data_IF_005663581057
#
_entry.id   IF_005663581057
#
_cell.length_a   1.000
_cell.length_b   1.000
_cell.length_c   1.000
_cell.angle_alpha   90.00
_cell.angle_beta   90.00
_cell.angle_gamma   90.00
#
_symmetry.space_group_name_H-M   'P 1'
#
loop_
_entity.id
_entity.type
_entity.pdbx_description
1 polymer ?
#
# COMPACT_ATOMS: atom_id res chain seq x y z
N UNK A 1 -17.71 -90.76 28.07
CA UNK A 1 -17.58 -90.58 26.76
C UNK A 1 -17.99 -88.71 27.02
N UNK A 2 -16.46 -87.85 26.52
CA UNK A 2 -15.98 -86.79 27.07
C UNK A 2 -16.34 -85.72 25.85
N UNK A 3 -17.09 -85.02 26.22
CA UNK A 3 -16.97 -83.55 25.48
C UNK A 3 -15.80 -82.54 26.08
N UNK A 4 -14.91 -82.18 25.26
CA UNK A 4 -14.32 -81.14 25.36
C UNK A 4 -14.42 -79.49 24.47
N UNK A 5 -15.10 -78.40 25.90
CA UNK A 5 -14.70 -77.38 25.41
C UNK A 5 -13.98 -76.42 24.44
N UNK A 6 -14.39 -75.80 23.44
CA UNK A 6 -13.39 -75.04 23.17
C UNK A 6 -13.42 -73.47 23.84
N UNK A 7 -12.25 -73.58 24.31
CA UNK A 7 -12.45 -72.06 24.70
C UNK A 7 -12.07 -70.71 24.05
N UNK A 8 -12.73 -69.06 23.49
CA UNK A 8 -12.62 -68.84 22.60
C UNK A 8 -12.10 -67.68 23.41
N UNK A 9 -10.85 -67.44 22.74
CA UNK A 9 -10.00 -66.36 23.16
C UNK A 9 -10.11 -64.94 22.30
N UNK A 10 -10.91 -64.04 23.26
CA UNK A 10 -11.39 -62.83 22.88
C UNK A 10 -9.95 -61.69 22.96
N UNK A 11 -9.05 -61.41 21.94
CA UNK A 11 -8.20 -60.42 21.48
C UNK A 11 -9.05 -58.95 21.54
N UNK A 12 -8.53 -58.23 22.44
CA UNK A 12 -9.31 -56.67 22.64
C UNK A 12 -7.54 -55.86 22.05
N UNK A 13 -8.12 -55.45 20.56
CA UNK A 13 -7.48 -54.57 19.86
C UNK A 13 -7.06 -53.38 20.67
N UNK A 14 -6.27 -52.85 21.33
CA UNK A 14 -6.00 -51.01 21.88
C UNK A 14 -6.20 -50.70 20.77
N UNK A 15 -6.63 -49.41 20.25
CA UNK A 15 -7.34 -48.66 18.98
C UNK A 15 -6.30 -47.37 19.67
N UNK A 16 -5.10 -47.09 19.75
CA UNK A 16 -4.35 -46.01 19.86
C UNK A 16 -4.55 -45.48 19.14
N UNK A 17 -5.78 -44.38 19.48
CA UNK A 17 -5.87 -42.73 18.76
C UNK A 17 -5.17 -41.89 18.70
N UNK A 18 -4.68 -41.94 17.97
CA UNK A 18 -3.32 -40.99 17.65
C UNK A 18 -3.99 -38.96 17.57
N UNK A 19 -3.70 -38.64 18.88
CA UNK A 19 -4.72 -37.70 18.62
C UNK A 19 -3.90 -36.53 17.86
N UNK A 20 -4.05 -36.35 16.72
CA UNK A 20 -3.51 -35.35 15.99
C UNK A 20 -3.64 -33.66 16.45
N UNK A 21 -2.30 -33.27 17.20
CA UNK A 21 -2.56 -32.02 16.87
C UNK A 21 -2.73 -31.01 16.08
N UNK A 22 -4.14 -30.38 16.22
CA UNK A 22 -4.68 -29.47 15.34
C UNK A 22 -3.25 -28.25 15.51
N UNK A 23 -2.67 -27.90 14.44
CA UNK A 23 -2.07 -26.35 14.76
C UNK A 23 -3.19 -25.34 14.81
N UNK A 24 -2.55 -24.45 15.95
CA UNK A 24 -3.41 -23.25 15.93
C UNK A 24 -3.98 -22.59 14.74
N UNK A 25 -5.07 -22.47 14.17
CA UNK A 25 -5.46 -21.68 12.99
C UNK A 25 -4.44 -20.13 13.22
N UNK A 26 -3.80 -20.34 12.37
CA UNK A 26 -3.53 -18.90 12.20
C UNK A 26 -5.22 -17.72 12.38
N UNK A 27 -4.87 -16.64 13.27
CA UNK A 27 -5.86 -15.36 13.49
C UNK A 27 -5.44 -15.24 12.27
N UNK A 28 -6.74 -14.98 11.09
CA UNK A 28 -6.28 -14.17 10.26
C UNK A 28 -6.75 -12.50 10.94
N UNK A 29 -5.80 -12.01 11.74
CA UNK A 29 -6.55 -10.78 12.06
C UNK A 29 -6.75 -9.93 10.44
N UNK A 30 -7.62 -8.96 10.35
CA UNK A 30 -8.45 -8.78 9.41
C UNK A 30 -7.23 -7.68 8.86
N UNK A 31 -6.89 -7.95 7.53
CA UNK A 31 -5.14 -7.39 7.51
C UNK A 31 -6.12 -5.39 7.10
N UNK A 32 -5.28 -4.50 8.06
CA UNK A 32 -6.07 -3.32 8.37
C UNK A 32 -4.93 -2.38 7.24
N UNK A 33 -6.09 -2.59 6.36
CA UNK A 33 -6.04 -1.74 5.19
C UNK A 33 -6.40 -0.27 5.06
N UNK A 34 -5.66 0.83 5.78
CA UNK A 34 -6.35 2.46 6.46
C UNK A 34 -5.61 3.15 4.96
N UNK A 35 -5.19 2.54 4.69
CA UNK A 35 -4.33 3.83 3.10
C UNK A 35 -4.77 3.18 2.13
N UNK A 36 -5.17 3.80 1.29
CA UNK A 36 -5.52 3.82 -0.46
C UNK A 36 -4.46 4.94 -1.23
N UNK A 37 -3.82 4.12 -1.93
CA UNK A 37 -3.17 5.05 -2.96
C UNK A 37 -3.71 4.77 -4.53
N UNK A 38 -4.58 6.01 -4.85
CA UNK A 38 -5.59 5.49 -6.12
C UNK A 38 -5.06 6.68 -7.39
N UNK A 39 -4.31 5.96 -8.34
CA UNK A 39 -4.27 6.35 -9.55
C UNK A 39 -5.08 6.88 -10.86
N UNK A 40 -5.16 7.70 -11.15
CA UNK A 40 -6.23 8.23 -12.31
C UNK A 40 -5.45 9.23 -13.41
N UNK A 41 -5.70 8.50 -14.90
CA UNK A 41 -5.30 8.79 -15.76
C UNK A 41 -6.72 9.65 -16.60
N UNK A 42 -6.51 10.81 -16.98
CA UNK A 42 -7.26 11.46 -17.85
C UNK A 42 -7.35 11.86 -18.98
N UNK A 43 -8.03 11.98 -19.89
CA UNK A 43 -7.89 12.46 -21.49
C UNK A 43 -7.23 13.98 -21.30
N UNK A 44 -6.51 14.42 -22.02
CA UNK A 44 -5.33 15.75 -22.24
C UNK A 44 -6.73 16.84 -22.28
N UNK A 45 -6.41 17.44 -21.84
CA UNK A 45 -7.52 18.84 -21.87
C UNK A 45 -8.47 18.81 -20.51
N UNK A 46 -8.84 17.47 -19.70
CA UNK A 46 -9.71 17.40 -18.64
C UNK A 46 -8.78 17.79 -17.45
N UNK A 47 -8.26 17.75 -17.51
CA UNK A 47 -7.20 18.06 -16.50
C UNK A 47 -8.07 19.23 -15.35
N UNK A 48 -8.63 20.46 -15.68
CA UNK A 48 -9.22 20.97 -14.95
C UNK A 48 -10.32 20.47 -14.28
N UNK A 49 -11.09 19.42 -15.03
CA UNK A 49 -12.51 18.81 -14.77
C UNK A 49 -11.86 17.62 -13.62
N UNK A 50 -11.06 16.88 -13.76
CA UNK A 50 -10.51 15.95 -12.83
C UNK A 50 -9.64 17.20 -11.69
N UNK A 51 -9.42 17.31 -11.56
CA UNK A 51 -9.03 18.51 -10.46
C UNK A 51 -10.03 18.94 -9.41
N UNK A 52 -11.38 19.43 -10.38
CA UNK A 52 -12.73 20.15 -9.78
C UNK A 52 -12.88 18.42 -8.86
N UNK A 53 -13.51 17.51 -9.37
CA UNK A 53 -14.27 16.16 -8.85
C UNK A 53 -13.02 16.09 -7.94
N UNK A 54 -11.68 15.99 -8.05
CA UNK A 54 -10.75 15.23 -6.76
C UNK A 54 -10.97 16.32 -5.71
N UNK A 55 -10.94 17.34 -5.79
CA UNK A 55 -11.12 18.67 -4.74
C UNK A 55 -12.05 18.87 -3.79
N UNK A 56 -13.56 18.39 -5.02
CA UNK A 56 -14.71 17.96 -4.10
C UNK A 56 -14.70 17.06 -3.38
N UNK A 57 -14.08 16.03 -3.98
CA UNK A 57 -14.05 14.61 -2.95
C UNK A 57 -13.77 14.99 -1.77
N UNK A 58 -12.21 15.84 -1.89
CA UNK A 58 -11.20 15.98 -0.32
C UNK A 58 -12.49 16.49 0.38
N UNK A 59 -13.14 17.58 0.36
CA UNK A 59 -13.52 18.40 0.88
C UNK A 59 -14.85 17.98 1.12
N UNK A 60 -15.47 17.05 0.98
CA UNK A 60 -16.17 16.08 1.23
C UNK A 60 -16.16 15.50 2.71
N UNK A 61 -14.98 14.58 1.71
CA UNK A 61 -14.57 13.37 2.70
C UNK A 61 -14.21 13.90 4.23
N UNK A 62 -13.57 15.54 4.34
CA UNK A 62 -13.47 16.17 5.87
C UNK A 62 -14.37 15.81 6.56
N UNK A 63 -15.73 15.12 6.58
CA UNK A 63 -16.41 15.21 6.93
C UNK A 63 -17.22 13.44 7.42
N UNK A 64 -16.11 12.94 6.95
CA UNK A 64 -16.42 11.61 6.70
C UNK A 64 -15.71 10.98 8.25
N UNK A 65 -16.72 9.85 9.05
CA UNK A 65 -15.87 9.57 10.61
C UNK A 65 -14.59 8.48 10.01
N UNK A 66 -14.01 8.91 10.60
CA UNK A 66 -12.76 8.18 11.02
C UNK A 66 -11.73 9.02 9.60
N UNK A 67 -11.62 9.47 9.52
CA UNK A 67 -10.80 10.79 8.13
C UNK A 67 -10.28 11.06 8.77
N UNK A 68 -8.43 10.97 8.18
CA UNK A 68 -7.12 11.04 8.51
C UNK A 68 -6.61 12.24 8.15
N UNK A 69 -6.51 11.72 6.47
CA UNK A 69 -5.95 13.06 5.63
C UNK A 69 -6.36 12.87 4.20
N UNK A 70 -6.15 13.15 3.02
CA UNK A 70 -6.62 13.06 1.74
C UNK A 70 -5.59 14.34 1.16
N UNK A 71 -4.40 13.69 -0.11
CA UNK A 71 -3.49 14.37 -0.32
C UNK A 71 -4.32 13.98 -2.18
N UNK A 72 -4.19 14.86 -2.59
CA UNK A 72 -4.42 15.00 -4.42
C UNK A 72 -3.24 15.29 -4.85
N UNK A 73 -2.93 14.70 -5.91
CA UNK A 73 -1.29 14.94 -6.48
C UNK A 73 -1.13 14.87 -7.77
N UNK A 74 -0.89 16.29 -8.77
CA UNK A 74 -0.86 15.93 -10.20
C UNK A 74 0.99 15.79 -10.43
N UNK A 75 1.04 15.20 -11.36
CA UNK A 75 2.01 14.21 -12.25
C UNK A 75 3.10 15.60 -12.60
N UNK A 76 4.46 15.53 -12.34
CA UNK A 76 5.40 16.54 -13.29
C UNK A 76 5.47 16.41 -14.36
N UNK A 77 5.20 16.92 -15.26
CA UNK A 77 5.18 16.86 -16.76
C UNK A 77 4.46 16.35 -17.58
N UNK A 78 3.16 15.56 -16.50
CA UNK A 78 1.95 14.84 -17.10
C UNK A 78 1.23 14.99 -16.36
N UNK A 79 0.45 16.57 -16.57
CA UNK A 79 -0.68 16.78 -16.19
C UNK A 79 -2.04 16.24 -15.82
N UNK A 80 -2.46 15.57 -16.64
CA UNK A 80 -3.30 14.54 -16.92
C UNK A 80 -3.72 13.03 -15.99
N UNK A 81 -2.16 12.88 -15.25
CA UNK A 81 -2.08 11.82 -14.51
C UNK A 81 -2.23 12.22 -12.93
N UNK A 82 -2.94 11.88 -11.84
CA UNK A 82 -3.14 12.28 -10.92
C UNK A 82 -3.12 11.35 -9.94
N UNK A 83 -2.71 11.62 -8.91
CA UNK A 83 -2.71 10.35 -7.32
C UNK A 83 -3.57 10.81 -6.18
N UNK A 84 -4.54 10.33 -5.44
CA UNK A 84 -4.97 10.11 -4.82
C UNK A 84 -4.81 9.41 -3.48
N UNK A 85 -3.90 9.80 -2.13
CA UNK A 85 -3.21 9.22 -1.26
C UNK A 85 -4.30 9.58 -0.33
N UNK A 86 -5.26 8.66 0.53
CA UNK A 86 -5.83 8.56 1.47
C UNK A 86 -5.46 8.07 3.20
N UNK A 87 -5.38 8.02 4.05
CA UNK A 87 -5.35 7.61 5.28
C UNK A 87 -6.58 7.73 6.24
N UNK A 88 -7.01 6.66 6.75
CA UNK A 88 -8.57 6.57 7.31
C UNK A 88 -8.14 6.05 8.75
N UNK A 89 -8.84 5.89 9.77
CA UNK A 89 -8.55 5.58 10.85
C UNK A 89 -8.64 4.20 11.14
N UNK A 90 -8.93 3.27 10.06
CA UNK A 90 -9.26 1.74 10.04
C UNK A 90 -9.93 1.66 8.53
N UNK A 91 -9.93 0.46 8.53
CA UNK A 91 -10.14 0.04 7.49
C UNK A 91 -12.33 -0.44 7.11
N UNK A 92 -12.74 -0.12 8.50
CA UNK A 92 -14.04 0.42 8.59
C UNK A 92 -14.90 1.52 7.84
N UNK A 93 -13.80 2.62 8.68
CA UNK A 93 -14.16 3.96 8.56
C UNK A 93 -14.15 3.86 6.97
N UNK A 94 -13.09 3.33 6.01
CA UNK A 94 -12.43 3.29 4.44
C UNK A 94 -13.81 2.53 3.71
N UNK A 95 -14.10 1.52 4.33
CA UNK A 95 -14.96 1.15 3.95
C UNK A 95 -16.42 2.03 3.76
N UNK A 96 -16.97 2.65 4.73
CA UNK A 96 -18.08 3.73 4.82
C UNK A 96 -18.03 4.50 3.99
N UNK A 97 -16.42 5.37 4.09
CA UNK A 97 -16.63 6.41 2.92
C UNK A 97 -16.83 6.00 1.37
N UNK A 98 -16.11 4.53 0.93
CA UNK A 98 -16.31 4.52 -0.58
C UNK A 98 -17.71 3.97 -0.46
N UNK A 99 -18.88 3.90 0.28
CA UNK A 99 -20.00 3.95 0.02
C UNK A 99 -20.79 5.21 0.00
N UNK A 100 -20.26 6.57 0.44
CA UNK A 100 -20.92 7.38 0.20
C UNK A 100 -21.09 8.15 -0.99
N UNK A 101 -21.92 9.02 -1.19
CA UNK A 101 -22.71 9.44 -2.23
C UNK A 101 -21.83 10.36 -3.09
N UNK A 102 -20.56 10.96 -2.12
CA UNK A 102 -19.83 12.00 -2.82
C UNK A 102 -18.90 11.44 -3.60
N UNK A 103 -18.55 10.53 -3.36
CA UNK A 103 -17.58 9.47 -3.92
C UNK A 103 -18.36 8.81 -5.46
N UNK A 104 -19.01 8.25 -5.40
CA UNK A 104 -20.12 7.66 -6.40
C UNK A 104 -19.69 8.81 -7.34
N UNK A 105 -20.37 10.27 -6.68
CA UNK A 105 -20.42 11.44 -7.74
C UNK A 105 -18.84 11.77 -8.48
N UNK A 106 -18.03 11.42 -7.59
CA UNK A 106 -16.67 11.91 -7.82
C UNK A 106 -16.29 10.74 -9.15
N UNK A 107 -16.68 9.72 -9.13
CA UNK A 107 -16.08 8.27 -9.53
C UNK A 107 -16.76 8.36 -11.45
N UNK A 108 -17.91 8.97 -11.11
CA UNK A 108 -18.89 8.77 -12.69
C UNK A 108 -18.72 10.38 -12.97
N UNK A 109 -17.86 11.37 -12.30
CA UNK A 109 -17.15 12.63 -13.39
C UNK A 109 -15.96 12.32 -14.02
N UNK A 110 -14.95 11.73 -13.16
CA UNK A 110 -13.80 11.07 -13.36
C UNK A 110 -13.94 9.94 -14.53
N UNK A 111 -14.77 8.88 -14.81
CA UNK A 111 -15.04 7.66 -15.79
C UNK A 111 -15.30 8.73 -17.33
N UNK A 112 -16.06 9.87 -16.46
CA UNK A 112 -16.31 10.62 -18.08
C UNK A 112 -15.47 11.25 -18.63
N UNK A 113 -14.10 11.02 -18.05
CA UNK A 113 -12.94 12.05 -18.92
C UNK A 113 -11.38 10.80 -18.92
N UNK A 114 -11.84 9.46 -18.16
CA UNK A 114 -10.52 8.92 -18.20
C UNK A 114 -10.11 8.02 -18.89
N UNK A 115 -8.68 8.02 -19.70
CA UNK A 115 -8.75 7.09 -20.36
C UNK A 115 -7.88 5.69 -20.07
N UNK A 116 -7.72 5.05 -18.92
CA UNK A 116 -7.27 4.29 -18.46
C UNK A 116 -8.31 3.80 -16.83
N UNK A 117 -8.36 2.73 -16.75
CA UNK A 117 -9.26 2.16 -15.21
C UNK A 117 -8.52 3.06 -13.90
N UNK A 118 -9.74 3.37 -13.47
CA UNK A 118 -9.30 4.03 -11.75
C UNK A 118 -8.58 2.46 -11.42
N UNK A 119 -7.43 2.54 -10.98
CA UNK A 119 -6.63 1.88 -10.10
C UNK A 119 -6.37 2.27 -8.97
N UNK A 120 -7.22 2.26 -7.50
CA UNK A 120 -7.12 2.07 -6.30
C UNK A 120 -6.80 0.80 -5.77
N UNK A 121 -5.64 1.29 -4.84
CA UNK A 121 -5.12 0.33 -4.31
C UNK A 121 -4.88 0.41 -2.94
N UNK A 122 -5.62 -0.65 -1.87
CA UNK A 122 -5.79 -0.59 -0.84
C UNK A 122 -4.05 -0.66 0.03
N UNK A 123 -3.40 -0.27 0.99
CA UNK A 123 -2.31 -0.50 1.33
C UNK A 123 -2.31 -0.42 3.31
N UNK A 124 -1.71 -1.63 3.18
CA UNK A 124 -1.19 -1.58 5.25
C UNK A 124 0.34 -0.48 5.15
N UNK A 125 0.40 0.03 6.30
CA UNK A 125 1.51 0.43 6.99
C UNK A 125 2.93 -0.22 7.18
N UNK A 126 3.63 -0.23 6.45
CA UNK A 126 5.20 -1.55 5.99
C UNK A 126 6.35 -0.50 7.34
N UNK A 127 6.64 0.78 7.27
CA UNK A 127 7.08 1.89 8.09
C UNK A 127 6.25 3.62 7.53
N UNK A 128 6.34 3.95 9.04
CA UNK A 128 6.07 5.48 8.63
C UNK A 128 6.80 6.42 9.73
N UNK A 129 7.29 7.58 9.14
CA UNK A 129 8.10 8.53 9.91
C UNK A 129 6.73 9.56 10.19
N UNK A 130 7.23 10.67 11.07
CA UNK A 130 6.64 11.90 11.55
C UNK A 130 6.41 12.51 10.38
N UNK A 131 4.89 13.14 9.94
CA UNK A 131 4.31 13.26 9.19
C UNK A 131 4.49 14.87 9.39
N UNK A 132 5.15 15.78 9.16
CA UNK A 132 6.24 17.31 8.59
C UNK A 132 4.77 17.97 7.49
N UNK A 133 4.25 18.78 8.07
CA UNK A 133 3.72 19.56 7.31
C UNK A 133 4.55 20.26 6.27
N UNK A 134 4.11 20.71 4.79
CA UNK A 134 5.06 21.38 3.96
C UNK A 134 5.95 20.89 2.94
N UNK A 135 5.27 19.65 2.69
CA UNK A 135 6.07 19.05 1.37
C UNK A 135 5.84 19.77 -0.08
N UNK A 136 6.66 19.99 -0.58
CA UNK A 136 5.99 20.46 -2.21
C UNK A 136 6.32 19.08 -3.71
N UNK A 137 7.08 18.79 -3.04
CA UNK A 137 7.57 17.12 -3.96
C UNK A 137 7.49 15.95 -3.53
N UNK A 138 6.72 15.25 -4.45
CA UNK A 138 6.62 14.15 -3.46
C UNK A 138 6.66 13.07 -4.75
N UNK A 139 7.77 11.90 -4.15
CA UNK A 139 8.49 11.33 -4.87
C UNK A 139 7.44 9.59 -4.72
N UNK A 140 6.60 9.23 -5.33
CA UNK A 140 6.03 7.64 -5.59
C UNK A 140 7.17 7.11 -6.33
N UNK A 141 7.04 5.94 -5.44
CA UNK A 141 8.63 5.05 -6.06
C UNK A 141 7.40 3.53 -5.67
N UNK A 142 7.23 2.45 -6.96
CA UNK A 142 6.24 1.26 -6.91
C UNK A 142 7.95 0.22 -6.95
N UNK A 143 7.89 -0.56 -5.72
CA UNK A 143 8.97 -1.37 -5.98
C UNK A 143 8.04 -3.06 -6.09
N UNK A 144 8.24 -3.84 -6.66
CA UNK A 144 7.87 -5.44 -6.83
C UNK A 144 8.75 -6.23 -6.65
N UNK A 145 9.01 -6.82 -5.55
CA UNK A 145 9.81 -7.79 -5.03
C UNK A 145 9.05 -9.10 -5.72
N UNK A 146 10.43 -10.02 -6.30
CA UNK A 146 9.49 -11.99 -5.74
C UNK A 146 9.28 -12.33 -5.16
N UNK A 147 8.31 -12.95 -4.99
CA UNK A 147 7.18 -13.22 -3.78
C UNK A 147 8.49 -14.13 -2.82
N UNK A 148 9.40 -15.18 -3.38
CA UNK A 148 10.08 -15.51 -2.34
C UNK A 148 11.03 -15.05 -1.66
N UNK A 149 11.17 -12.92 -2.02
CA UNK A 149 12.48 -12.24 -1.45
C UNK A 149 11.61 -11.19 -0.52
N UNK A 150 10.03 -10.98 -0.74
CA UNK A 150 9.67 -10.17 0.25
C UNK A 150 10.41 -9.63 1.35
N UNK A 151 10.57 -10.64 2.17
CA UNK A 151 10.94 -10.33 3.36
C UNK A 151 12.21 -9.15 2.98
N UNK A 152 13.46 -9.91 2.57
CA UNK A 152 14.46 -9.02 2.70
C UNK A 152 14.02 -7.77 1.65
N UNK A 153 13.19 -7.80 1.00
CA UNK A 153 12.73 -6.26 0.64
C UNK A 153 12.12 -6.04 1.83
N UNK A 154 11.68 -6.19 2.44
CA UNK A 154 10.82 -4.86 3.39
C UNK A 154 12.28 -4.60 4.17
N UNK A 155 13.01 -5.64 4.68
CA UNK A 155 13.74 -4.85 5.24
C UNK A 155 15.10 -3.69 4.85
N UNK A 156 14.65 -4.36 3.54
CA UNK A 156 15.39 -3.36 2.87
C UNK A 156 15.35 -1.80 2.19
N UNK A 157 13.72 -1.94 2.53
CA UNK A 157 12.94 -0.68 2.75
C UNK A 157 12.88 -0.31 3.67
N UNK A 158 12.73 -0.67 5.32
CA UNK A 158 12.63 -0.59 5.91
C UNK A 158 13.87 0.71 6.51
N UNK A 159 15.58 0.15 6.00
CA UNK A 159 16.81 0.53 5.71
C UNK A 159 16.47 1.73 5.06
N UNK A 160 16.25 1.79 4.09
CA UNK A 160 15.97 2.90 2.95
C UNK A 160 15.28 3.84 3.52
N UNK A 161 14.56 4.06 4.05
CA UNK A 161 13.48 4.23 4.69
C UNK A 161 13.97 5.50 5.99
N UNK A 162 14.62 4.73 6.83
CA UNK A 162 15.48 5.03 8.45
C UNK A 162 16.38 6.05 7.30
N UNK A 163 17.48 5.61 6.18
CA UNK A 163 17.99 6.72 5.88
C UNK A 163 17.30 8.07 5.03
N UNK A 164 16.31 7.61 4.50
CA UNK A 164 15.78 8.92 3.69
C UNK A 164 15.34 10.08 4.87
N UNK A 165 14.67 9.36 5.45
CA UNK A 165 14.09 10.37 6.89
C UNK A 165 14.99 11.31 7.34
N UNK A 166 16.45 11.13 7.50
CA UNK A 166 17.46 11.57 7.87
C UNK A 166 18.24 12.57 6.89
N UNK A 167 17.78 12.75 5.43
CA UNK A 167 18.51 13.28 4.49
C UNK A 167 17.92 14.48 4.52
N UNK A 168 18.63 15.58 4.44
CA UNK A 168 18.34 17.80 4.85
C UNK A 168 17.22 17.66 3.72
N UNK A 169 15.90 18.19 3.96
CA UNK A 169 14.87 18.53 3.39
C UNK A 169 13.79 17.64 3.18
N UNK A 170 13.85 16.33 3.58
CA UNK A 170 13.27 15.62 3.96
C UNK A 170 11.89 15.99 4.73
N UNK A 171 10.37 15.78 4.02
CA UNK A 171 9.32 16.07 5.31
C UNK A 171 8.53 15.00 5.83
N UNK A 172 8.54 13.94 4.81
CA UNK A 172 8.07 12.49 4.76
C UNK A 172 8.77 11.43 4.29
N UNK A 173 9.01 10.31 4.77
CA UNK A 173 9.19 9.12 4.40
C UNK A 173 8.41 7.63 4.53
N UNK A 174 7.60 7.04 4.23
CA UNK A 174 6.74 6.26 4.33
C UNK A 174 6.96 5.24 2.78
N UNK A 175 6.31 4.01 4.27
CA UNK A 175 6.78 2.77 2.91
C UNK A 175 5.39 1.90 3.36
N UNK A 176 4.66 1.78 2.00
CA UNK A 176 3.08 0.89 1.87
C UNK A 176 3.56 -0.80 1.40
N UNK A 177 2.63 -1.76 2.06
CA UNK A 177 2.37 -2.88 1.46
C UNK A 177 1.70 -2.62 0.90
N UNK A 178 1.22 -3.45 -0.49
CA UNK A 178 -0.52 -3.27 -1.32
C UNK A 178 -0.81 -4.28 -0.74
N UNK A 179 -2.15 -4.61 -0.25
CA UNK A 179 -2.80 -5.62 0.69
C UNK A 179 -3.78 -6.80 0.43
N UNK A 180 -3.43 -6.88 -1.22
CA UNK A 180 -3.69 -7.71 -1.97
C UNK A 180 -2.66 -7.85 -2.61
N UNK A 181 -1.59 -8.01 -2.67
CA UNK A 181 -0.45 -8.62 -3.34
C UNK A 181 0.79 -7.55 -2.12
N UNK A 182 1.48 -8.08 -1.36
CA UNK A 182 2.04 -8.42 0.03
C UNK A 182 3.33 -8.09 -1.09
N UNK A 183 4.09 -8.73 -1.89
CA UNK A 183 5.38 -8.44 -2.11
C UNK A 183 5.32 -7.05 -3.44
N UNK A 184 4.36 -6.65 -3.50
CA UNK A 184 3.85 -5.07 -4.23
C UNK A 184 4.40 -3.84 -2.94
N UNK A 185 5.32 -3.10 -3.31
CA UNK A 185 5.27 -2.49 -2.21
C UNK A 185 5.47 -0.32 -3.19
N UNK A 186 4.73 0.65 -2.46
CA UNK A 186 4.93 1.89 -2.51
C UNK A 186 5.81 2.60 -1.47
N UNK A 187 6.61 3.50 -1.68
CA UNK A 187 7.26 4.19 -1.40
C UNK A 187 6.64 5.73 -1.79
N UNK A 188 5.98 6.60 -0.31
CA UNK A 188 5.98 7.79 -0.37
C UNK A 188 6.56 8.64 0.28
N UNK A 189 7.86 9.43 -0.44
CA UNK A 189 9.03 10.62 -0.07
C UNK A 189 8.45 11.59 -0.23
N UNK A 190 8.30 12.52 0.60
CA UNK A 190 7.70 13.89 0.67
C UNK A 190 9.28 15.12 0.92
N UNK A 191 9.48 15.70 0.09
CA UNK A 191 10.73 17.12 -0.08
C UNK A 191 9.81 18.28 -0.17
N UNK A 192 10.83 19.41 0.98
CA UNK A 192 10.60 20.34 0.51
C UNK A 192 10.88 21.34 -0.64
N UNK A 193 11.56 20.89 -1.40
CA UNK A 193 12.43 21.12 -2.67
C UNK A 193 13.24 20.08 -3.61
N UNK A 194 12.83 20.61 -5.00
CA UNK A 194 13.14 19.68 -6.11
C UNK A 194 14.85 18.93 -5.93
N UNK A 195 15.67 20.21 -5.01
CA UNK A 195 17.06 20.57 -5.04
C UNK A 195 16.90 19.30 -3.77
N UNK A 196 16.31 19.21 -2.80
CA UNK A 196 16.62 18.12 -1.49
C UNK A 196 16.06 16.67 -2.54
N UNK A 197 15.43 16.29 -2.84
CA UNK A 197 14.95 14.99 -3.92
C UNK A 197 16.26 14.49 -4.95
N UNK A 198 16.95 15.94 -5.47
CA UNK A 198 18.05 15.20 -6.16
C UNK A 198 19.14 14.84 -5.08
N UNK A 199 19.31 15.98 -4.18
CA UNK A 199 20.59 15.27 -3.54
C UNK A 199 20.25 14.10 -3.05
N UNK A 200 19.04 13.49 -2.33
CA UNK A 200 19.11 12.21 -2.29
C UNK A 200 19.04 11.04 -2.86
N UNK A 201 18.38 11.26 -4.44
CA UNK A 201 18.63 10.33 -5.22
C UNK A 201 20.11 9.99 -5.86
N UNK A 202 21.15 11.32 -5.82
CA UNK A 202 22.29 11.26 -6.07
C UNK A 202 23.45 10.73 -4.93
N UNK A 203 22.32 10.49 -3.35
CA UNK A 203 23.66 9.94 -2.60
C UNK A 203 23.54 8.26 -2.76
N UNK A 204 24.93 8.13 -1.59
CA UNK A 204 25.04 6.66 -1.63
C UNK A 204 24.04 5.50 -1.00
N UNK A 205 23.42 6.03 -0.01
CA UNK A 205 22.38 4.54 0.46
C UNK A 205 21.30 4.39 -0.94
N UNK A 206 20.76 5.32 -1.70
CA UNK A 206 20.09 5.79 -2.65
C UNK A 206 20.42 4.81 -3.77
N UNK A 207 21.88 4.70 -4.11
CA UNK A 207 23.01 4.00 -4.86
C UNK A 207 22.66 2.44 -4.75
N UNK A 208 23.00 2.35 -3.18
CA UNK A 208 23.22 1.18 -3.02
C UNK A 208 22.15 0.41 -2.60
N UNK A 209 20.70 1.41 -2.39
CA UNK A 209 19.41 0.57 -2.28
C UNK A 209 18.86 0.05 -3.61
N UNK A 210 19.45 0.59 -4.48
CA UNK A 210 19.00 0.83 -6.02
C UNK A 210 19.75 -0.77 -6.83
N UNK A 211 20.71 -0.85 -6.27
CA UNK A 211 22.29 -1.81 -6.69
C UNK A 211 21.80 -3.14 -5.74
N UNK A 212 20.66 -3.05 -4.76
CA UNK A 212 20.42 -4.04 -4.03
C UNK A 212 18.95 -4.62 -3.65
N UNK A 213 18.25 -4.04 -4.27
CA UNK A 213 17.01 -3.95 -4.94
C UNK A 213 17.10 -4.48 -6.59
N UNK A 214 18.07 -4.49 -7.37
CA UNK A 214 17.67 -5.09 -8.51
C UNK A 214 17.59 -6.57 -8.51
N UNK A 215 18.47 -7.33 -7.93
CA UNK A 215 18.71 -8.84 -7.52
C UNK A 215 17.27 -9.74 -7.17
N UNK A 216 16.21 -8.54 -6.54
CA UNK A 216 15.54 -8.83 -5.35
C UNK A 216 14.33 -8.42 -6.24
N UNK A 217 13.85 -8.02 -7.31
CA UNK A 217 12.61 -7.11 -7.83
C UNK A 217 12.35 -7.64 -9.17
N UNK A 218 11.14 -7.72 -9.00
CA UNK A 218 10.23 -8.48 -10.30
C UNK A 218 9.74 -7.36 -11.21
N UNK A 219 10.12 -6.41 -11.08
CA UNK A 219 9.77 -5.08 -12.50
C UNK A 219 10.91 -4.15 -12.12
N UNK A 220 10.82 -3.24 -13.01
CA UNK A 220 11.24 -1.73 -13.57
C UNK A 220 11.67 -1.29 -11.70
N UNK A 221 12.20 -0.82 -11.57
CA UNK A 221 12.37 0.60 -10.61
C UNK A 221 11.38 1.74 -11.14
N UNK A 222 10.15 2.18 -10.78
CA UNK A 222 9.22 3.17 -11.34
C UNK A 222 9.44 4.27 -10.45
N UNK A 223 9.60 5.39 -9.86
CA UNK A 223 9.92 6.45 -9.49
C UNK A 223 9.23 7.43 -10.04
N UNK A 224 8.09 8.51 -9.79
CA UNK A 224 7.69 9.65 -10.48
C UNK A 224 6.93 10.61 -9.13
N UNK A 225 7.33 11.56 -10.14
CA UNK A 225 7.62 13.08 -9.12
C UNK A 225 5.43 13.36 -9.61
N UNK A 226 5.11 14.04 -8.57
CA UNK A 226 4.01 14.83 -8.16
C UNK A 226 4.28 16.26 -7.36
N UNK A 227 3.31 17.12 -7.56
CA UNK A 227 3.37 17.97 -7.09
C UNK A 227 1.50 18.48 -6.39
N UNK A 228 1.66 18.79 -4.95
CA UNK A 228 -0.04 18.78 -4.20
C UNK A 228 -0.92 19.47 -5.10
N UNK A 229 -1.95 19.21 -5.28
CA UNK A 229 -2.85 20.22 -6.19
C UNK A 229 -3.65 20.65 -4.67
N UNK A 230 -3.81 22.33 -4.27
CA UNK A 230 -4.69 22.56 -3.24
C UNK A 230 -5.92 23.45 -3.77
#
# INVERSE_FOLDING_TARGET
>A
MTVRGAALAMIMAAGLGAAQAQAPAAKDEPAVADWVIAYIEVAPGSEIRALAALKALKAASTKDGGYLSMAVLQRNGQPNHFVVIEHWKNNKSRAAHAGQPQVADAREALQAIEIAPYDERPHRELTTGQNNPGGTIYAITHVDFLPALRQQGEELIHTFAFEGRRTDGNVRFDAFTQANRPNHMTIVAVWNTIEAWKRHTAAAPTKEFRQELLPKSGSLYDERLYRPVN
#
